data_IF_402778638541
#
_entry.id   IF_402778638541
#
_cell.length_a   1.000
_cell.length_b   1.000
_cell.length_c   1.000
_cell.angle_alpha   90.00
_cell.angle_beta   90.00
_cell.angle_gamma   90.00
#
_symmetry.space_group_name_H-M   'P 1'
#
loop_
_entity.id
_entity.type
_entity.pdbx_description
1 polymer ?
#
# COMPACT_ATOMS: atom_id res chain seq x y z
N UNK A 1 24.14 27.13 27.64
CA UNK A 1 25.16 26.68 26.39
C UNK A 1 25.12 28.00 25.81
N UNK A 2 26.58 28.56 25.22
CA UNK A 2 26.54 28.90 24.01
C UNK A 2 25.77 28.42 22.63
N UNK A 3 24.93 28.80 22.29
CA UNK A 3 24.94 28.37 20.77
C UNK A 3 25.88 28.88 19.52
N UNK A 4 26.02 28.05 18.44
CA UNK A 4 27.02 28.58 17.59
C UNK A 4 26.39 28.24 16.14
N UNK A 5 25.62 29.57 15.45
CA UNK A 5 24.98 28.86 14.28
C UNK A 5 25.87 29.08 13.12
N UNK A 6 25.71 27.55 12.39
CA UNK A 6 26.02 27.37 11.54
C UNK A 6 25.26 27.01 10.27
N UNK A 7 25.78 27.51 9.07
CA UNK A 7 25.22 27.93 7.69
C UNK A 7 25.12 25.87 7.58
N UNK A 8 23.61 25.51 7.22
CA UNK A 8 22.99 24.13 6.72
C UNK A 8 22.17 24.62 5.26
N UNK A 9 22.39 22.75 4.61
CA UNK A 9 21.70 23.23 3.46
C UNK A 9 20.35 22.56 3.98
N UNK A 10 19.00 23.24 3.32
CA UNK A 10 17.71 23.22 3.98
C UNK A 10 17.17 21.77 3.59
N UNK A 11 17.60 20.77 2.74
CA UNK A 11 17.84 19.25 2.85
C UNK A 11 18.38 18.86 4.11
N UNK A 12 19.59 19.10 4.09
CA UNK A 12 20.82 18.46 5.31
C UNK A 12 20.02 18.98 6.34
N UNK A 13 19.45 19.96 6.69
CA UNK A 13 18.56 20.68 7.91
C UNK A 13 17.46 19.85 8.31
N UNK A 14 16.34 19.57 7.43
CA UNK A 14 15.57 18.64 7.30
C UNK A 14 15.43 17.40 7.64
N UNK A 15 16.86 17.00 7.04
CA UNK A 15 16.76 15.27 7.32
C UNK A 15 17.36 15.97 8.68
N UNK A 16 18.46 16.67 9.21
CA UNK A 16 18.90 16.42 10.48
C UNK A 16 18.14 16.64 11.45
N UNK A 17 16.55 17.76 11.66
CA UNK A 17 15.47 17.79 12.28
C UNK A 17 15.31 16.13 12.14
N UNK A 18 14.61 15.55 11.08
CA UNK A 18 13.86 14.14 11.41
C UNK A 18 14.42 13.32 11.98
N UNK A 19 16.29 13.26 11.95
CA UNK A 19 16.86 12.15 12.49
C UNK A 19 16.69 12.57 14.09
N UNK A 20 16.87 13.66 14.44
CA UNK A 20 16.80 14.02 15.56
C UNK A 20 15.71 14.58 16.52
N UNK A 21 14.37 14.62 15.95
CA UNK A 21 13.46 14.83 16.22
C UNK A 21 11.77 14.08 15.60
N UNK A 22 12.57 12.69 15.24
CA UNK A 22 11.56 11.92 14.37
C UNK A 22 10.26 12.67 13.39
N UNK A 23 9.72 11.99 12.79
CA UNK A 23 8.60 12.53 11.86
C UNK A 23 7.79 13.45 11.88
N UNK A 24 7.55 13.15 13.54
CA UNK A 24 6.14 13.82 14.55
C UNK A 24 6.89 14.90 15.35
N UNK A 25 8.27 15.42 15.80
CA UNK A 25 9.01 15.79 17.21
C UNK A 25 7.80 16.86 17.75
N UNK A 26 7.11 18.02 17.01
CA UNK A 26 6.22 19.09 17.41
C UNK A 26 4.82 18.31 17.65
N UNK A 27 4.27 17.12 17.25
CA UNK A 27 3.57 16.31 17.55
C UNK A 27 3.86 15.57 18.87
N UNK A 28 4.92 15.03 18.89
CA UNK A 28 5.54 13.85 19.89
C UNK A 28 5.86 14.69 21.27
N UNK A 29 6.47 15.80 21.15
CA UNK A 29 6.51 17.24 21.98
C UNK A 29 5.35 17.55 22.70
N UNK A 30 4.40 17.34 22.08
CA UNK A 30 2.87 17.66 22.47
C UNK A 30 2.53 16.54 23.39
N UNK A 31 2.78 15.13 23.22
CA UNK A 31 2.43 14.05 23.84
C UNK A 31 3.03 13.52 25.07
N UNK A 32 3.74 14.69 25.26
CA UNK A 32 4.89 14.60 26.39
C UNK A 32 6.29 13.85 26.11
N UNK A 33 6.68 13.34 25.12
CA UNK A 33 7.92 12.40 24.36
C UNK A 33 8.86 12.94 25.04
N UNK A 34 9.45 14.45 24.96
CA UNK A 34 10.67 14.96 24.73
C UNK A 34 11.27 14.56 26.25
N UNK A 35 13.09 13.97 25.94
CA UNK A 35 13.60 13.46 26.73
C UNK A 35 14.11 14.55 27.69
N UNK A 36 13.96 14.93 28.65
CA UNK A 36 14.90 15.61 29.62
C UNK A 36 13.58 15.91 31.03
N UNK A 37 14.58 15.32 31.84
CA UNK A 37 13.29 16.04 33.72
C UNK A 37 13.37 17.32 33.80
N UNK A 38 12.01 18.10 33.54
CA UNK A 38 11.67 19.12 34.09
C UNK A 38 10.22 18.49 34.52
N UNK A 39 9.96 18.53 35.59
CA UNK A 39 8.46 18.61 36.37
C UNK A 39 7.69 19.45 35.90
N UNK A 40 6.79 19.24 35.34
CA UNK A 40 5.81 20.44 34.90
C UNK A 40 4.74 20.21 36.10
N UNK A 41 4.44 21.23 37.09
CA UNK A 41 3.68 21.09 37.89
C UNK A 41 2.53 21.21 37.18
N UNK A 42 1.55 20.06 37.69
CA UNK A 42 -0.26 20.24 36.87
C UNK A 42 -0.68 21.33 37.70
N UNK A 43 -1.00 22.24 36.86
CA UNK A 43 -2.05 23.10 36.52
C UNK A 43 -3.26 22.14 36.64
N UNK A 44 -4.78 22.33 37.33
CA UNK A 44 -5.73 21.49 37.13
C UNK A 44 -6.46 21.57 35.85
N UNK A 45 -6.28 21.34 34.41
CA UNK A 45 -7.47 21.70 33.05
C UNK A 45 -7.91 20.35 33.94
N UNK A 46 -9.21 20.84 32.76
CA UNK A 46 -10.39 19.48 33.30
C UNK A 46 -9.97 18.20 33.06
N UNK A 47 -9.90 17.44 33.12
CA UNK A 47 -9.67 15.53 32.92
C UNK A 47 -10.61 15.38 31.56
N UNK A 48 -11.07 15.98 31.05
CA UNK A 48 -12.16 15.52 29.70
C UNK A 48 -11.59 16.18 28.34
N UNK A 49 -10.93 17.52 28.66
CA UNK A 49 -10.11 18.88 27.80
C UNK A 49 -8.88 17.70 27.35
N UNK A 50 -8.72 17.66 28.62
CA UNK A 50 -6.64 16.82 28.52
C UNK A 50 -6.93 15.74 27.54
N UNK A 51 -7.81 14.72 27.99
CA UNK A 51 -8.39 13.51 27.22
C UNK A 51 -8.16 13.48 25.66
N UNK A 52 -9.92 14.72 25.48
CA UNK A 52 -9.64 15.39 23.91
C UNK A 52 -8.68 15.65 23.13
N UNK A 53 -7.27 16.31 23.88
CA UNK A 53 -6.36 17.01 23.49
C UNK A 53 -5.05 15.94 22.92
N UNK A 54 -5.40 14.76 23.62
CA UNK A 54 -4.40 13.38 23.67
C UNK A 54 -4.88 13.18 22.68
N UNK A 55 -6.19 12.72 22.24
CA UNK A 55 -6.23 12.23 21.29
C UNK A 55 -6.09 12.60 19.84
N UNK A 56 -6.42 13.83 19.68
CA UNK A 56 -6.60 14.92 19.17
C UNK A 56 -4.63 14.49 18.46
N UNK A 57 -4.31 14.79 19.25
CA UNK A 57 -2.75 15.09 18.99
C UNK A 57 -2.10 13.32 18.65
N UNK A 58 -2.93 12.02 18.82
CA UNK A 58 -2.60 10.62 18.53
C UNK A 58 -3.52 10.62 17.21
N UNK A 59 -4.07 11.30 16.57
CA UNK A 59 -4.95 11.30 15.23
C UNK A 59 -3.96 11.91 14.49
N UNK A 60 -3.36 13.45 14.36
CA UNK A 60 -2.08 13.67 14.11
C UNK A 60 -0.75 13.32 13.44
N UNK A 61 -0.13 12.49 15.15
CA UNK A 61 0.53 11.40 14.73
C UNK A 61 0.57 10.30 13.64
N UNK A 62 -0.69 9.59 14.06
CA UNK A 62 -1.13 8.79 12.93
C UNK A 62 -1.29 9.21 11.89
N UNK A 63 -1.68 10.15 11.07
CA UNK A 63 -1.86 11.26 9.98
C UNK A 63 -0.24 11.26 9.47
N UNK A 64 0.36 12.03 10.53
CA UNK A 64 1.76 12.37 10.04
C UNK A 64 2.53 11.35 9.49
N UNK A 65 2.85 10.26 10.39
CA UNK A 65 3.10 8.71 9.81
C UNK A 65 2.61 7.93 8.70
N UNK A 66 1.38 8.39 8.53
CA UNK A 66 0.72 7.38 7.02
C UNK A 66 1.18 8.64 5.90
N UNK A 67 1.05 10.23 5.76
CA UNK A 67 1.94 11.02 4.79
C UNK A 67 3.30 10.85 5.03
N UNK A 68 3.94 10.88 5.98
CA UNK A 68 5.35 10.46 5.52
C UNK A 68 6.11 9.47 4.90
N UNK A 69 4.78 8.12 5.10
CA UNK A 69 5.50 7.05 4.77
C UNK A 69 4.91 6.50 3.25
N UNK A 70 4.10 7.53 2.75
CA UNK A 70 3.58 8.21 1.22
C UNK A 70 5.30 8.77 0.69
N UNK A 71 5.60 9.79 1.37
CA UNK A 71 6.63 10.66 0.97
C UNK A 71 7.76 9.65 0.83
N UNK A 72 8.31 8.99 2.03
CA UNK A 72 9.68 8.34 1.42
C UNK A 72 9.26 6.91 0.69
N UNK A 73 8.28 7.12 -0.52
CA UNK A 73 7.83 6.01 -1.48
C UNK A 73 7.94 4.86 -0.40
N UNK A 74 7.70 4.10 0.96
CA UNK A 74 7.36 3.03 1.37
C UNK A 74 6.23 2.17 1.04
N UNK A 75 6.50 0.91 1.13
CA UNK A 75 5.86 -0.47 0.36
C UNK A 75 4.41 -1.31 1.60
N UNK A 76 5.00 -0.88 2.84
CA UNK A 76 4.33 -1.38 4.01
C UNK A 76 4.86 -0.01 5.32
N UNK A 77 3.94 -0.02 5.79
CA UNK A 77 3.62 0.78 7.13
C UNK A 77 3.70 -0.40 7.96
N UNK A 78 4.76 -0.72 8.70
CA UNK A 78 4.85 -1.55 10.13
C UNK A 78 4.63 -0.93 11.73
N UNK A 79 3.64 -1.49 12.38
CA UNK A 79 3.52 -1.01 13.46
C UNK A 79 3.85 -2.38 14.95
N UNK A 80 4.79 -2.33 15.73
CA UNK A 80 4.57 -3.46 16.34
C UNK A 80 5.22 -3.25 17.54
N UNK A 81 4.38 -3.64 18.29
CA UNK A 81 4.38 -3.94 19.76
C UNK A 81 5.37 -4.78 20.83
N UNK A 82 6.13 -4.05 21.43
CA UNK A 82 7.49 -4.98 22.32
C UNK A 82 7.09 -4.62 23.56
N UNK A 83 8.26 -5.12 24.14
CA UNK A 83 8.00 -5.51 26.03
C UNK A 83 7.76 -3.87 26.39
N UNK A 84 8.70 -3.24 26.28
CA UNK A 84 8.71 -1.39 26.76
C UNK A 84 8.08 -0.12 25.49
N UNK A 85 8.49 -0.36 24.46
CA UNK A 85 7.97 0.50 22.87
C UNK A 85 7.35 -0.10 21.78
N UNK A 86 6.67 1.06 21.39
CA UNK A 86 5.77 0.41 20.16
C UNK A 86 7.28 1.03 18.81
N UNK A 87 7.57 -0.01 18.30
CA UNK A 87 8.26 0.46 17.18
C UNK A 87 7.78 0.93 15.63
N UNK A 88 8.08 1.67 15.28
CA UNK A 88 7.35 1.95 13.92
C UNK A 88 8.63 2.06 12.75
N UNK A 89 7.61 0.70 11.81
CA UNK A 89 8.97 0.84 10.57
C UNK A 89 8.69 0.66 9.33
N UNK A 90 8.91 1.58 8.26
CA UNK A 90 8.88 1.56 7.25
C UNK A 90 9.92 0.41 5.99
N UNK A 91 8.56 -0.31 5.12
CA UNK A 91 9.53 -1.14 3.96
C UNK A 91 9.58 -0.11 2.91
N UNK A 92 10.99 0.14 2.32
CA UNK A 92 11.18 0.90 1.13
C UNK A 92 12.56 0.30 0.88
N UNK A 93 11.72 -0.03 -0.46
CA UNK A 93 13.10 -1.31 -1.68
C UNK A 93 12.60 -2.49 -1.08
N UNK A 94 12.00 -2.99 -0.43
CA UNK A 94 11.81 -4.42 0.35
C UNK A 94 12.73 -4.44 1.64
N UNK A 95 13.22 -3.23 2.32
CA UNK A 95 13.94 -3.18 3.29
C UNK A 95 13.26 -2.91 4.25
N UNK A 96 13.08 -3.17 5.01
CA UNK A 96 12.43 -3.02 6.70
C UNK A 96 13.19 -1.62 7.67
N UNK A 97 13.04 -0.52 7.67
CA UNK A 97 14.16 0.37 8.14
C UNK A 97 13.27 1.17 9.48
N UNK A 98 13.44 1.15 10.94
CA UNK A 98 13.13 1.64 11.63
C UNK A 98 12.78 3.24 11.77
N UNK A 99 11.90 3.31 12.21
CA UNK A 99 11.60 4.95 12.30
C UNK A 99 11.54 5.79 12.90
N UNK A 100 10.83 4.99 13.95
CA UNK A 100 10.33 6.02 15.36
C UNK A 100 9.89 4.78 16.46
N UNK A 101 10.47 5.09 17.59
CA UNK A 101 10.32 4.42 18.81
C UNK A 101 9.24 5.38 19.75
N UNK A 102 7.71 4.82 19.75
CA UNK A 102 7.02 5.61 20.51
C UNK A 102 6.74 4.97 22.37
N UNK A 103 6.77 5.40 23.16
CA UNK A 103 6.33 5.12 24.09
C UNK A 103 5.35 4.11 24.29
N UNK A 104 5.36 2.94 25.13
CA UNK A 104 4.45 2.05 25.12
C UNK A 104 2.72 1.74 25.42
N UNK A 105 2.43 3.19 26.42
CA UNK A 105 1.54 4.13 26.69
C UNK A 105 0.21 4.54 25.15
N UNK A 106 0.92 4.76 24.47
CA UNK A 106 0.29 5.53 22.95
C UNK A 106 -0.02 4.34 22.15
N UNK A 107 0.38 2.99 22.48
CA UNK A 107 -0.30 1.96 21.86
C UNK A 107 -1.76 1.45 21.59
N UNK A 108 -2.46 1.82 22.48
CA UNK A 108 -4.11 1.60 22.34
C UNK A 108 -4.61 2.78 21.92
N UNK A 109 -4.05 4.03 22.24
CA UNK A 109 -4.73 5.04 21.43
C UNK A 109 -4.58 4.84 19.52
N UNK A 110 -3.21 4.92 19.47
CA UNK A 110 -2.37 4.56 17.97
C UNK A 110 -3.13 3.56 17.09
N UNK A 111 -4.02 2.51 17.84
CA UNK A 111 -3.96 1.54 17.45
C UNK A 111 -5.38 1.64 17.31
N UNK A 112 -6.42 1.87 18.20
CA UNK A 112 -7.77 2.43 18.05
C UNK A 112 -8.26 3.68 17.16
N UNK A 113 -7.12 4.67 16.71
CA UNK A 113 -7.51 5.39 15.47
C UNK A 113 -7.35 4.44 14.40
N UNK A 114 -6.12 3.47 13.95
CA UNK A 114 -6.00 2.77 12.91
C UNK A 114 -7.18 2.24 12.88
N UNK A 115 -7.60 1.55 13.89
CA UNK A 115 -8.84 0.72 13.67
C UNK A 115 -10.17 1.44 13.19
N UNK A 116 -10.50 2.36 13.51
CA UNK A 116 -11.77 3.43 13.44
C UNK A 116 -11.22 3.67 11.45
N UNK A 117 -10.05 4.04 11.16
CA UNK A 117 -9.61 4.51 10.08
C UNK A 117 -10.28 3.54 9.07
N UNK A 118 -9.93 2.72 9.57
CA UNK A 118 -10.16 0.84 8.61
C UNK A 118 -11.39 0.41 8.67
N UNK A 119 -12.21 0.84 9.45
CA UNK A 119 -13.59 0.24 9.31
C UNK A 119 -13.78 -1.22 10.46
N UNK A 120 -12.51 -1.48 10.90
CA UNK A 120 -12.97 -2.90 12.20
C UNK A 120 -13.38 -2.62 13.40
N UNK A 121 -13.12 -3.60 14.33
CA UNK A 121 -14.03 -3.61 15.70
C UNK A 121 -12.55 -3.38 16.44
N UNK A 122 -12.45 -2.18 16.96
CA UNK A 122 -11.81 -1.45 17.91
C UNK A 122 -11.74 -2.60 19.40
N UNK A 123 -12.85 -2.94 19.93
CA UNK A 123 -13.14 -3.79 20.97
C UNK A 123 -12.09 -5.16 21.06
N UNK A 124 -12.39 -5.84 19.65
CA UNK A 124 -11.87 -7.08 19.60
C UNK A 124 -10.32 -6.97 19.05
N UNK A 125 -9.98 -7.84 19.80
CA UNK A 125 -8.11 -7.71 19.70
C UNK A 125 -7.55 -9.42 20.17
N UNK A 126 -8.31 -10.06 20.00
CA UNK A 126 -8.32 -11.95 20.13
C UNK A 126 -7.58 -12.26 18.78
N UNK A 127 -8.38 -11.58 17.73
CA UNK A 127 -8.66 -12.17 16.35
C UNK A 127 -8.10 -11.54 15.34
N UNK A 128 -7.11 -11.93 14.22
CA UNK A 128 -6.69 -10.94 13.00
C UNK A 128 -8.04 -10.31 12.18
N UNK A 129 -7.91 -9.07 11.78
CA UNK A 129 -8.83 -8.37 11.23
C UNK A 129 -8.19 -7.72 10.28
N UNK A 130 -9.00 -7.65 8.99
CA UNK A 130 -8.55 -6.62 7.83
C UNK A 130 -9.35 -5.71 7.65
N UNK A 131 -8.76 -4.53 6.89
CA UNK A 131 -9.43 -3.38 6.43
C UNK A 131 -8.99 -2.48 5.66
N UNK A 132 -9.68 -1.39 5.17
CA UNK A 132 -9.39 -0.67 3.91
C UNK A 132 -9.15 1.34 4.81
N UNK A 133 -8.31 2.00 4.51
CA UNK A 133 -8.42 3.00 4.62
C UNK A 133 -8.32 3.87 3.58
N UNK A 134 -8.68 4.62 3.49
CA UNK A 134 -8.70 5.93 2.13
C UNK A 134 -7.68 6.76 2.88
N UNK A 135 -6.70 7.73 2.37
CA UNK A 135 -6.44 8.27 2.78
C UNK A 135 -5.85 9.38 1.96
N UNK A 136 -6.31 10.71 2.38
CA UNK A 136 -5.78 12.17 0.94
C UNK A 136 -4.44 12.26 1.58
N UNK A 137 -3.86 12.44 0.58
CA UNK A 137 -2.71 12.71 0.59
C UNK A 137 -1.99 13.38 -0.26
N UNK A 138 -1.30 14.88 0.14
CA UNK A 138 -0.64 15.96 -0.47
C UNK A 138 -0.02 15.45 -1.80
N UNK A 139 0.14 15.81 -3.25
CA UNK A 139 1.23 15.55 -3.97
C UNK A 139 2.21 16.07 -3.69
N UNK A 140 3.56 15.70 -3.56
CA UNK A 140 4.68 16.34 -3.55
C UNK A 140 5.86 16.26 -4.70
N UNK A 141 6.25 17.19 -5.04
CA UNK A 141 7.59 17.27 -5.58
C UNK A 141 8.81 17.13 -5.43
N UNK A 142 9.79 17.04 -6.33
CA UNK A 142 10.86 15.84 -6.00
C UNK A 142 11.85 16.79 -4.75
N UNK A 143 11.46 18.51 -4.72
CA UNK A 143 11.86 19.12 -3.52
C UNK A 143 11.16 19.08 -2.39
N UNK A 144 10.35 18.41 -2.49
CA UNK A 144 9.79 17.56 -1.23
C UNK A 144 8.59 18.78 -0.90
N UNK A 145 8.11 19.71 -2.10
CA UNK A 145 6.89 20.18 -1.71
C UNK A 145 5.70 20.61 -2.12
N UNK A 146 4.98 20.53 -1.43
CA UNK A 146 3.30 20.11 -1.93
C UNK A 146 3.29 20.93 -3.35
N UNK A 147 2.77 20.00 -3.99
CA UNK A 147 2.09 20.01 -5.61
C UNK A 147 0.99 21.06 -5.75
N UNK A 148 0.82 22.38 -6.50
CA UNK A 148 -0.43 23.02 -6.62
C UNK A 148 -0.69 23.02 -7.70
N UNK A 149 -2.39 23.19 -7.91
CA UNK A 149 -2.83 23.51 -9.01
C UNK A 149 -3.94 24.04 -9.14
N UNK A 150 -4.29 25.48 -10.02
CA UNK A 150 -5.08 26.32 -9.78
C UNK A 150 -5.20 26.90 -7.85
N UNK A 151 -4.34 26.80 -7.48
CA UNK A 151 -3.67 27.72 -6.08
C UNK A 151 -4.34 26.82 -5.28
N UNK A 152 -4.77 25.40 -5.48
CA UNK A 152 -4.90 24.61 -4.56
C UNK A 152 -3.89 23.21 -4.27
N UNK A 153 -3.38 22.93 -3.06
CA UNK A 153 -2.57 21.50 -3.13
C UNK A 153 -4.00 20.33 -3.77
N UNK A 154 -2.50 19.52 -4.73
CA UNK A 154 -3.10 18.08 -5.53
C UNK A 154 -2.82 17.42 -4.26
N UNK A 155 -4.28 16.68 -4.40
CA UNK A 155 -4.26 15.52 -3.46
C UNK A 155 -4.78 14.59 -4.03
N UNK A 156 -3.84 13.37 -3.88
CA UNK A 156 -3.99 11.97 -4.19
C UNK A 156 -4.76 11.55 -2.79
N UNK A 157 -5.68 10.23 -3.91
CA UNK A 157 -6.11 9.67 -2.55
C UNK A 157 -4.81 8.36 -2.41
N UNK A 158 -4.76 7.73 -1.52
CA UNK A 158 -4.22 6.77 -1.77
C UNK A 158 -5.08 5.76 -0.74
N UNK A 159 -5.10 4.40 -1.28
CA UNK A 159 -5.70 3.50 -0.69
C UNK A 159 -4.69 2.39 0.13
N UNK A 160 -4.99 1.91 1.70
CA UNK A 160 -4.09 1.25 2.39
C UNK A 160 -4.86 0.15 2.62
N UNK A 161 -4.14 -1.13 2.80
CA UNK A 161 -4.76 -2.33 3.42
C UNK A 161 -4.07 -2.28 4.29
N UNK A 162 -5.04 -2.56 5.68
CA UNK A 162 -4.48 -2.76 7.09
C UNK A 162 -5.02 -3.99 7.45
N UNK A 163 -3.92 -4.66 7.90
CA UNK A 163 -4.20 -5.94 8.67
C UNK A 163 -3.91 -5.68 9.87
N UNK A 164 -4.61 -6.51 10.88
CA UNK A 164 -4.22 -6.22 12.44
C UNK A 164 -3.99 -7.92 13.16
N UNK A 165 -3.15 -8.27 13.87
CA UNK A 165 -3.09 -9.39 14.22
C UNK A 165 -2.68 -9.11 15.50
N UNK A 166 -3.08 -9.93 16.34
CA UNK A 166 -2.38 -10.00 17.85
C UNK A 166 -1.34 -10.83 17.79
N UNK A 167 -0.34 -9.61 18.74
CA UNK A 167 1.07 -10.46 19.08
C UNK A 167 1.11 -10.81 20.81
N UNK A 168 2.23 -10.63 21.05
CA UNK A 168 2.55 -11.31 22.73
C UNK A 168 2.40 -9.87 23.33
N UNK A 169 3.10 -8.66 23.30
CA UNK A 169 2.91 -7.62 23.65
C UNK A 169 1.75 -6.54 23.25
N UNK A 170 0.75 -6.96 22.40
CA UNK A 170 -0.38 -6.18 21.64
C UNK A 170 -0.51 -6.63 20.40
N UNK A 171 -1.15 -5.53 19.85
CA UNK A 171 -2.14 -6.08 18.07
C UNK A 171 -0.65 -5.54 17.58
N UNK A 172 -0.15 -6.18 16.44
CA UNK A 172 0.74 -5.71 15.30
C UNK A 172 0.03 -5.51 14.38
N UNK A 173 0.29 -4.18 13.38
CA UNK A 173 -0.19 -3.67 12.72
C UNK A 173 0.59 -3.42 11.22
N UNK A 174 0.32 -3.61 10.20
CA UNK A 174 0.72 -3.94 8.97
C UNK A 174 -0.23 -3.00 8.09
N UNK A 175 0.27 -1.78 7.20
CA UNK A 175 -0.75 -1.15 6.69
C UNK A 175 -0.17 -1.10 4.94
N UNK A 176 -0.40 -2.08 4.27
CA UNK A 176 0.65 -1.81 2.75
C UNK A 176 -0.46 -0.27 1.97
N UNK A 177 0.82 0.06 1.15
CA UNK A 177 0.57 1.31 0.89
C UNK A 177 -0.07 0.94 -0.64
N UNK A 178 -1.02 1.18 -1.02
CA UNK A 178 -1.42 0.86 -3.06
C UNK A 178 -1.49 2.21 -3.41
N UNK A 179 -0.19 1.96 -4.84
CA UNK A 179 -0.27 3.36 -5.46
C UNK A 179 -0.35 2.83 -6.73
N UNK A 180 -1.91 3.58 -7.36
CA UNK A 180 -2.59 3.43 -8.46
C UNK A 180 -1.63 4.13 -9.61
N UNK A 181 -0.40 4.94 -9.45
CA UNK A 181 -0.20 5.19 -10.74
C UNK A 181 1.19 4.65 -11.08
N UNK A 182 1.68 3.28 -10.07
CA UNK A 182 2.44 2.28 -10.65
C UNK A 182 2.01 2.16 -11.89
N UNK A 183 0.80 2.37 -12.27
CA UNK A 183 0.23 1.37 -13.52
C UNK A 183 0.56 2.24 -15.02
N UNK A 184 0.55 3.74 -14.47
CA UNK A 184 0.13 4.63 -15.83
C UNK A 184 1.96 5.28 -15.78
N UNK A 185 2.93 4.62 -15.33
CA UNK A 185 4.28 4.32 -15.99
C UNK A 185 4.46 3.95 -17.28
N UNK A 186 3.25 3.08 -17.80
CA UNK A 186 2.85 2.40 -19.37
C UNK A 186 4.34 1.41 -19.72
N UNK A 187 4.34 0.55 -20.41
CA UNK A 187 4.91 -0.63 -21.16
C UNK A 187 6.35 0.24 -21.12
N UNK A 188 6.56 1.06 -22.35
CA UNK A 188 7.51 1.87 -22.32
C UNK A 188 8.76 2.39 -21.19
N UNK A 189 7.73 2.93 -20.02
CA UNK A 189 8.41 3.43 -19.07
C UNK A 189 9.09 2.36 -18.16
N UNK A 190 8.86 0.83 -18.48
CA UNK A 190 9.25 -0.43 -17.92
C UNK A 190 10.61 -0.93 -17.54
N UNK A 191 11.11 -0.39 -18.53
CA UNK A 191 12.95 -0.29 -18.70
C UNK A 191 12.81 -1.68 -19.70
N UNK A 192 12.38 -2.06 -20.72
CA UNK A 192 12.30 -2.81 -21.37
C UNK A 192 13.61 -2.77 -22.30
N UNK A 193 14.26 -3.40 -23.34
CA UNK A 193 14.78 -2.76 -24.35
C UNK A 193 14.08 -3.14 -25.48
N UNK A 194 14.51 -1.67 -26.32
CA UNK A 194 13.34 -1.91 -28.09
C UNK A 194 13.08 -3.47 -28.09
N UNK A 195 14.06 -4.28 -28.25
CA UNK A 195 14.13 -5.61 -29.26
C UNK A 195 12.92 -6.19 -28.36
N UNK A 196 13.14 -6.33 -27.11
CA UNK A 196 12.23 -7.27 -25.92
C UNK A 196 10.86 -6.57 -26.11
N UNK A 197 10.93 -5.12 -26.19
CA UNK A 197 9.69 -4.29 -26.15
C UNK A 197 8.68 -4.86 -27.62
N UNK A 198 8.89 -5.08 -28.29
CA UNK A 198 8.53 -5.21 -29.60
C UNK A 198 8.15 -6.66 -30.20
N UNK A 199 9.01 -7.56 -29.42
CA UNK A 199 8.45 -9.32 -29.01
C UNK A 199 7.36 -8.58 -28.24
N UNK A 200 7.44 -8.29 -27.18
CA UNK A 200 6.49 -8.39 -25.96
C UNK A 200 4.87 -7.82 -26.49
N UNK A 201 4.94 -6.92 -27.43
CA UNK A 201 4.29 -6.03 -27.97
C UNK A 201 3.27 -6.90 -29.47
N UNK A 202 4.24 -7.94 -29.68
CA UNK A 202 3.33 -8.61 -30.74
C UNK A 202 2.72 -9.72 -30.01
N UNK A 203 3.12 -10.24 -28.97
CA UNK A 203 2.87 -11.33 -28.20
C UNK A 203 1.67 -11.23 -27.89
N UNK A 204 1.46 -10.05 -26.83
CA UNK A 204 0.02 -9.20 -26.55
C UNK A 204 -1.12 -9.36 -26.91
N UNK A 205 -0.63 -9.12 -28.33
CA UNK A 205 -1.68 -8.62 -29.66
C UNK A 205 -2.36 -10.16 -30.60
N UNK A 206 -1.66 -11.54 -30.02
CA UNK A 206 -2.19 -12.44 -30.66
C UNK A 206 -3.77 -12.64 -30.50
N UNK A 207 -4.41 -13.56 -31.02
CA UNK A 207 -5.59 -13.70 -31.03
C UNK A 207 -6.22 -14.25 -29.76
N UNK A 208 -5.58 -15.69 -29.74
CA UNK A 208 -5.60 -16.67 -28.44
C UNK A 208 -4.04 -17.17 -27.80
N UNK A 209 -3.76 -17.72 -26.41
CA UNK A 209 -2.80 -17.85 -26.42
C UNK A 209 -2.61 -17.97 -24.60
N UNK A 210 -1.06 -18.02 -24.26
CA UNK A 210 -1.42 -17.98 -22.80
C UNK A 210 -0.18 -17.47 -22.58
N UNK A 211 -0.08 -16.32 -21.85
CA UNK A 211 0.93 -15.32 -21.49
C UNK A 211 0.98 -15.01 -19.90
N UNK A 212 2.61 -15.61 -19.74
CA UNK A 212 2.65 -15.88 -19.00
C UNK A 212 4.16 -14.47 -18.13
N UNK A 213 4.16 -13.92 -16.98
CA UNK A 213 4.56 -13.25 -16.80
C UNK A 213 5.08 -14.24 -15.13
N UNK A 214 6.63 -14.17 -14.87
CA UNK A 214 7.25 -15.26 -14.11
C UNK A 214 7.59 -14.31 -13.29
N UNK A 215 8.48 -14.82 -12.28
CA UNK A 215 9.44 -14.29 -10.86
C UNK A 215 8.29 -14.06 -9.50
N UNK A 216 9.78 -13.97 -8.73
CA UNK A 216 9.20 -13.65 -7.07
C UNK A 216 8.26 -12.79 -6.79
N UNK A 217 8.34 -12.74 -5.23
CA UNK A 217 7.34 -11.25 -5.47
C UNK A 217 7.90 -10.09 -5.12
N UNK A 218 7.35 -9.17 -5.20
CA UNK A 218 7.46 -7.81 -5.78
C UNK A 218 8.94 -7.89 -7.14
N UNK A 219 8.60 -8.56 -7.57
CA UNK A 219 9.50 -8.47 -9.34
C UNK A 219 8.59 -7.80 -10.55
N UNK A 220 7.67 -6.95 -10.44
CA UNK A 220 7.07 -5.97 -10.76
C UNK A 220 5.78 -6.70 -11.66
N UNK A 221 5.60 -8.26 -11.60
CA UNK A 221 4.88 -8.75 -12.51
C UNK A 221 3.42 -8.48 -12.56
N UNK A 222 2.88 -8.12 -11.73
CA UNK A 222 1.56 -7.62 -12.00
C UNK A 222 1.03 -5.85 -12.45
N UNK A 223 2.42 -5.33 -12.47
CA UNK A 223 2.65 -3.96 -12.61
C UNK A 223 2.85 -3.86 -14.63
N UNK A 224 3.66 -5.48 -15.19
CA UNK A 224 3.79 -5.60 -16.27
C UNK A 224 2.31 -6.00 -16.85
N UNK A 225 1.75 -6.91 -16.46
CA UNK A 225 0.50 -7.31 -17.14
C UNK A 225 -0.43 -6.29 -17.28
N UNK A 226 -0.34 -5.18 -16.29
CA UNK A 226 -2.00 -4.53 -15.91
C UNK A 226 -1.07 -3.15 -17.12
N UNK A 227 0.50 -3.34 -17.04
CA UNK A 227 0.72 -2.34 -18.17
C UNK A 227 0.37 -3.06 -19.64
N UNK A 228 0.15 -3.83 -20.17
CA UNK A 228 -0.21 -5.19 -21.46
C UNK A 228 -1.48 -4.88 -21.11
N UNK A 229 -2.37 -4.93 -20.41
CA UNK A 229 -3.75 -4.96 -20.28
C UNK A 229 -4.35 -3.04 -20.60
N UNK A 230 -3.72 -2.68 -20.31
CA UNK A 230 -3.96 -1.10 -20.47
C UNK A 230 -3.89 -0.63 -22.10
N UNK A 231 -2.85 -1.53 -22.89
CA UNK A 231 -2.37 -0.90 -24.07
C UNK A 231 -3.49 -1.87 -24.53
N UNK A 232 -4.21 -3.36 -24.68
CA UNK A 232 -5.34 -3.73 -25.15
C UNK A 232 -6.39 -3.00 -24.94
N UNK A 233 -7.21 -2.61 -23.86
CA UNK A 233 -8.09 -1.80 -23.10
C UNK A 233 -8.97 -0.78 -24.21
N UNK A 234 -9.73 -1.39 -25.26
CA UNK A 234 -10.10 -1.05 -26.29
C UNK A 234 -11.25 -1.12 -26.21
N UNK A 235 -12.65 -0.15 -26.74
CA UNK A 235 -13.98 -0.67 -26.53
C UNK A 235 -14.90 -2.01 -27.36
N UNK A 236 -13.65 -2.36 -28.46
CA UNK A 236 -13.91 -3.51 -28.96
C UNK A 236 -13.51 -4.74 -28.52
N UNK A 237 -13.13 -5.04 -27.37
CA UNK A 237 -12.56 -5.83 -26.41
C UNK A 237 -13.26 -6.02 -25.67
N UNK A 238 -13.81 -7.01 -24.71
CA UNK A 238 -14.22 -7.13 -23.50
C UNK A 238 -13.07 -8.10 -22.45
N UNK A 239 -12.84 -7.45 -21.45
CA UNK A 239 -11.71 -7.38 -20.59
C UNK A 239 -12.27 -8.30 -18.99
N UNK A 240 -11.85 -9.45 -18.84
CA UNK A 240 -12.31 -9.63 -17.21
C UNK A 240 -11.46 -9.93 -16.72
N UNK A 241 -11.06 -9.99 -15.38
CA UNK A 241 -10.05 -10.42 -14.97
C UNK A 241 -10.70 -11.23 -13.13
N UNK A 242 -9.88 -12.31 -12.81
CA UNK A 242 -9.79 -12.93 -11.29
C UNK A 242 -8.41 -12.56 -10.72
N UNK A 243 -8.54 -11.90 -9.78
CA UNK A 243 -7.58 -11.57 -8.90
C UNK A 243 -7.86 -12.09 -7.31
N UNK A 244 -6.76 -11.95 -6.63
CA UNK A 244 -6.35 -11.91 -5.21
C UNK A 244 -5.54 -11.53 -4.26
N UNK A 245 -5.56 -10.39 -4.18
CA UNK A 245 -6.97 -9.63 -4.85
C UNK A 245 -6.81 -8.43 -5.79
N UNK A 246 -7.83 -7.28 -5.59
CA UNK A 246 -7.71 -6.81 -7.17
C UNK A 246 -6.64 -5.57 -6.54
N UNK A 247 -5.41 -5.38 -7.26
CA UNK A 247 -4.69 -4.31 -6.96
C UNK A 247 -4.83 -2.83 -7.23
N UNK A 248 -5.85 -2.87 -8.16
CA UNK A 248 -6.43 -1.16 -8.00
C UNK A 248 -7.55 -1.31 -9.02
N UNK A 249 -8.04 -0.29 -9.03
CA UNK A 249 -9.70 -0.67 -10.31
C UNK A 249 -8.87 0.22 -11.53
N UNK A 250 -9.62 -0.62 -12.48
CA UNK A 250 -8.73 -0.11 -14.09
C UNK A 250 -10.32 -0.18 -14.90
N UNK A 251 -10.38 1.09 -15.09
CA UNK A 251 -11.71 1.76 -15.86
C UNK A 251 -12.00 0.85 -17.17
N UNK A 252 -12.83 0.05 -17.67
CA UNK A 252 -13.28 -0.96 -18.78
C UNK A 252 -12.78 -2.13 -18.56
N UNK A 253 -12.13 -2.46 -17.78
CA UNK A 253 -12.15 -3.67 -17.33
C UNK A 253 -13.01 -4.31 -16.25
N UNK A 254 -13.63 -5.41 -15.94
CA UNK A 254 -13.96 -6.29 -15.20
C UNK A 254 -13.73 -7.02 -14.42
N UNK A 255 -13.14 -6.60 -13.48
CA UNK A 255 -12.55 -7.11 -12.63
C UNK A 255 -13.12 -7.83 -11.20
N UNK A 256 -12.84 -8.85 -10.97
CA UNK A 256 -13.48 -9.66 -9.74
C UNK A 256 -12.77 -10.10 -8.98
N UNK A 257 -12.74 -9.45 -7.50
CA UNK A 257 -12.17 -10.08 -6.47
C UNK A 257 -12.33 -11.02 -5.97
N UNK A 258 -11.34 -12.65 -5.97
CA UNK A 258 -11.68 -13.55 -5.55
C UNK A 258 -12.02 -13.46 -4.15
N UNK A 259 -12.61 -14.22 -2.93
CA UNK A 259 -13.32 -14.51 -2.13
C UNK A 259 -13.61 -15.80 -1.67
N UNK A 260 -12.62 -16.35 -1.15
CA UNK A 260 -12.34 -17.36 -0.44
C UNK A 260 -13.94 -17.91 0.75
N UNK A 261 -13.86 -16.80 1.42
CA UNK A 261 -14.95 -17.05 2.70
C UNK A 261 -16.09 -16.96 2.10
N UNK A 262 -16.62 -16.77 0.73
CA UNK A 262 -18.13 -17.07 0.54
C UNK A 262 -18.01 -17.69 -0.48
N UNK A 263 -17.01 -18.91 -0.43
CA UNK A 263 -16.68 -20.20 -1.52
C UNK A 263 -16.77 -19.37 -3.32
N UNK A 264 -16.48 -18.23 -3.48
CA UNK A 264 -15.81 -17.37 -5.04
C UNK A 264 -14.52 -17.69 -4.91
N UNK A 265 -14.12 -18.70 -5.43
CA UNK A 265 -12.71 -19.08 -5.65
C UNK A 265 -12.19 -18.77 -7.33
N UNK A 266 -11.09 -18.73 -7.62
CA UNK A 266 -10.48 -18.67 -8.86
C UNK A 266 -11.42 -19.28 -9.51
N UNK A 267 -11.40 -21.32 -9.83
CA UNK A 267 -12.11 -22.20 -10.57
C UNK A 267 -13.81 -21.46 -10.48
N UNK A 268 -14.56 -21.22 -9.79
CA UNK A 268 -15.63 -21.02 -10.01
C UNK A 268 -15.87 -19.64 -10.82
N UNK A 269 -14.81 -18.45 -10.47
CA UNK A 269 -14.91 -17.24 -11.29
C UNK A 269 -14.67 -17.36 -12.64
N UNK A 270 -13.89 -18.15 -13.15
CA UNK A 270 -13.07 -18.48 -14.68
C UNK A 270 -14.32 -19.44 -15.14
N UNK A 271 -14.77 -20.36 -14.62
CA UNK A 271 -15.93 -21.01 -15.43
C UNK A 271 -16.96 -20.30 -15.50
N UNK A 272 -17.28 -19.18 -14.83
CA UNK A 272 -18.29 -18.07 -15.48
C UNK A 272 -17.98 -17.33 -16.02
N UNK A 273 -16.28 -16.80 -16.38
CA UNK A 273 -15.98 -15.79 -17.20
C UNK A 273 -16.13 -16.09 -18.59
N UNK A 274 -16.04 -17.68 -18.30
CA UNK A 274 -15.99 -18.16 -20.30
C UNK A 274 -17.25 -17.96 -20.74
N UNK A 275 -18.33 -18.15 -19.92
CA UNK A 275 -20.00 -18.05 -20.06
C UNK A 275 -19.79 -16.34 -20.52
N UNK A 276 -19.46 -15.35 -20.41
CA UNK A 276 -19.34 -13.68 -20.04
C UNK A 276 -18.88 -12.91 -22.01
N UNK A 277 -18.62 -14.40 -22.49
CA UNK A 277 -17.78 -13.95 -23.91
C UNK A 277 -17.04 -12.82 -23.97
N UNK A 278 -16.26 -13.23 -23.10
CA UNK A 278 -14.81 -12.21 -22.38
C UNK A 278 -13.34 -12.61 -24.25
N UNK A 279 -13.01 -11.21 -24.75
CA UNK A 279 -11.41 -11.65 -25.62
C UNK A 279 -10.39 -12.10 -24.65
N UNK A 280 -10.15 -10.77 -23.45
CA UNK A 280 -9.22 -11.17 -22.85
C UNK A 280 -9.58 -11.57 -21.56
N UNK A 281 -9.12 -12.54 -20.82
CA UNK A 281 -9.02 -13.17 -19.46
C UNK A 281 -7.79 -12.91 -18.48
N UNK A 282 -7.29 -12.52 -17.30
CA UNK A 282 -6.68 -12.80 -16.62
C UNK A 282 -6.68 -12.85 -15.51
N UNK A 283 -5.54 -13.70 -14.88
CA UNK A 283 -5.98 -15.03 -13.88
C UNK A 283 -4.58 -14.20 -12.93
N UNK A 284 -5.11 -13.71 -11.73
CA UNK A 284 -3.84 -13.17 -11.23
C UNK A 284 -2.72 -13.92 -10.65
N UNK A 285 -3.01 -15.21 -10.31
CA UNK A 285 -2.09 -16.46 -10.67
C UNK A 285 -2.81 -17.80 -10.88
N UNK A 286 -2.09 -18.90 -11.22
CA UNK A 286 -2.42 -20.00 -11.42
C UNK A 286 -1.19 -20.87 -10.38
N UNK A 287 -2.06 -21.36 -9.49
CA UNK A 287 -1.21 -22.22 -8.01
C UNK A 287 -1.59 -23.54 -8.39
N UNK A 288 -2.72 -23.85 -8.93
CA UNK A 288 -3.14 -25.21 -8.68
C UNK A 288 -3.54 -25.55 -10.23
N UNK A 289 -4.00 -26.54 -10.38
CA UNK A 289 -3.83 -28.02 -11.59
C UNK A 289 -5.27 -27.48 -11.82
N UNK A 290 -6.78 -26.91 -11.54
CA UNK A 290 -8.06 -26.86 -11.88
C UNK A 290 -7.79 -25.39 -12.82
N UNK A 291 -6.92 -24.75 -11.76
CA UNK A 291 -6.85 -23.06 -12.77
C UNK A 291 -6.26 -23.09 -13.67
N UNK A 292 -5.04 -23.66 -13.86
CA UNK A 292 -4.21 -24.84 -15.27
C UNK A 292 -4.89 -25.15 -15.84
N UNK A 293 -5.70 -25.76 -15.82
CA UNK A 293 -7.10 -26.52 -16.95
C UNK A 293 -8.07 -25.76 -17.42
N UNK A 294 -8.20 -24.95 -16.69
CA UNK A 294 -9.21 -23.93 -17.39
C UNK A 294 -8.87 -22.60 -18.01
N UNK A 295 -7.63 -22.40 -17.57
CA UNK A 295 -6.83 -21.30 -18.53
C UNK A 295 -5.71 -21.77 -19.94
N UNK A 296 -5.51 -23.36 -19.93
CA UNK A 296 -5.47 -23.95 -21.15
C UNK A 296 -6.98 -24.49 -22.07
N UNK A 297 -7.49 -24.67 -21.47
CA UNK A 297 -9.53 -24.52 -22.14
C UNK A 297 -9.18 -23.18 -23.10
N UNK A 298 -9.79 -22.41 -22.07
CA UNK A 298 -9.23 -20.77 -22.18
C UNK A 298 -8.93 -20.55 -23.71
N UNK A 299 -7.72 -21.04 -23.75
CA UNK A 299 -6.91 -20.35 -24.91
C UNK A 299 -6.87 -21.25 -25.78
N UNK A 300 -6.96 -22.40 -25.88
CA UNK A 300 -7.50 -23.24 -27.06
C UNK A 300 -8.96 -22.99 -27.80
N UNK A 301 -9.82 -22.27 -26.81
CA UNK A 301 -10.98 -21.71 -27.42
C UNK A 301 -11.20 -20.39 -27.92
N UNK A 302 -10.12 -19.90 -27.69
CA UNK A 302 -9.73 -18.68 -29.01
C UNK A 302 -9.79 -17.34 -27.66
N UNK A 303 -9.47 -17.45 -26.18
CA UNK A 303 -9.28 -16.37 -25.60
C UNK A 303 -8.01 -16.16 -25.25
N UNK A 304 -7.38 -14.92 -25.43
CA UNK A 304 -5.60 -14.38 -24.48
C UNK A 304 -5.70 -14.80 -23.28
N UNK A 305 -5.42 -15.46 -22.64
CA UNK A 305 -5.08 -15.34 -21.16
C UNK A 305 -3.73 -14.70 -20.69
N UNK A 306 -4.07 -14.13 -19.67
CA UNK A 306 -3.01 -13.58 -19.13
C UNK A 306 -2.77 -13.88 -17.77
N UNK A 307 -1.41 -14.52 -17.36
CA UNK A 307 -1.41 -14.80 -15.54
C UNK A 307 -0.15 -14.82 -15.76
N UNK A 308 -0.10 -14.76 -13.93
CA UNK A 308 1.49 -14.64 -13.30
C UNK A 308 1.75 -16.47 -13.16
N UNK A 309 3.05 -16.64 -12.71
CA UNK A 309 3.60 -17.64 -11.75
C UNK A 309 4.92 -16.91 -11.05
N UNK A 310 5.17 -17.69 -10.21
CA UNK A 310 6.14 -17.79 -9.02
C UNK A 310 7.35 -18.78 -9.23
N UNK A 311 7.84 -18.17 -10.02
CA UNK A 311 8.85 -19.38 -10.61
C UNK A 311 10.43 -18.13 -10.95
N UNK A 312 11.70 -19.57 -10.47
CA UNK A 312 13.36 -18.94 -10.56
C UNK A 312 13.42 -17.72 -11.56
N UNK A 313 13.05 -18.69 -12.74
CA UNK A 313 13.47 -18.90 -14.10
C UNK A 313 12.14 -18.84 -15.37
N UNK A 314 12.32 -18.48 -16.28
CA UNK A 314 11.45 -18.63 -17.25
C UNK A 314 11.51 -19.51 -18.16
#
# INVERSE_FOLDING_TARGET
HAIELVLADEEDLQKYIRQHYGVAGDTLDALGGGHTGAELEHASLDTDETAQAQEASVVRLVNDLLVEAVRERATDVHIEPYEQDLAIRYRIDGVCVEIEKLQKNLQNAILSTIKLMAGVNIAERRIPQDGRIKFPVPEIDQMGEPVYKDGQPVINQIDFRVSTCPAFYGESVVLRILRPDSVRIGLLNLGFEQDSLDVFNKIIRRPNGIFLVTGPTGSGKTTTLYSALAILNTPDRKIITAEDPVEYNFNGINQVQIREQIGLSFGVVLKSMLRQAPNIILIGEIRDREVADIAIQAALTGHLVFSTLHTNDA
#
